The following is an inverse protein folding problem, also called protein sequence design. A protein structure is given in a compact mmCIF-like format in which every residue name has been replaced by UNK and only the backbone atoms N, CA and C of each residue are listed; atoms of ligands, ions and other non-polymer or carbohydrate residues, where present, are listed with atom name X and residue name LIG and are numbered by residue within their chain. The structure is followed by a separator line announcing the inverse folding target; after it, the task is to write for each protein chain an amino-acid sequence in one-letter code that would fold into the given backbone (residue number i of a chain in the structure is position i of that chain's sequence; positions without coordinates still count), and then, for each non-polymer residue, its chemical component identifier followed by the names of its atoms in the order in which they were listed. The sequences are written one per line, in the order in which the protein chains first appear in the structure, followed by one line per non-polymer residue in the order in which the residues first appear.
data_IF_137691410886
#
_entry.id   IF_137691410886
#
_cell.length_a   1.000
_cell.length_b   1.000
_cell.length_c   1.000
_cell.angle_alpha   90.00
_cell.angle_beta   90.00
_cell.angle_gamma   90.00
#
_symmetry.space_group_name_H-M   'P 1'
#
loop_
_entity.id
_entity.type
_entity.pdbx_description
1 polymer ?
#
# COMPACT_ATOMS: atom_id res chain seq x y z
N UNK A 1 -2.82 -26.82 -69.73
CA UNK A 1 -4.25 -26.87 -68.83
C UNK A 1 -3.46 -26.03 -67.18
N UNK A 2 -4.35 -25.49 -66.68
CA UNK A 2 -4.54 -23.95 -66.08
C UNK A 2 -4.88 -24.77 -64.43
N UNK A 3 -3.94 -24.37 -63.57
CA UNK A 3 -4.58 -24.27 -62.17
C UNK A 3 -3.09 -24.22 -61.06
N UNK A 4 -2.05 -22.96 -60.82
CA UNK A 4 -1.72 -23.00 -59.82
C UNK A 4 -2.67 -22.46 -58.66
N UNK A 5 -2.44 -23.25 -57.48
CA UNK A 5 -2.80 -22.47 -56.34
C UNK A 5 -1.77 -22.53 -55.13
N UNK A 6 -1.58 -21.38 -54.63
CA UNK A 6 -0.33 -20.46 -53.31
C UNK A 6 -1.48 -21.08 -52.17
N UNK A 7 -0.76 -22.08 -51.52
CA UNK A 7 -1.24 -21.98 -49.78
C UNK A 7 -0.74 -20.92 -49.32
N UNK A 8 -1.77 -20.43 -48.92
CA UNK A 8 -1.92 -19.21 -47.87
C UNK A 8 -1.94 -19.47 -47.09
N UNK A 9 -0.58 -18.74 -46.34
CA UNK A 9 0.15 -18.06 -45.24
C UNK A 9 -1.06 -18.36 -43.67
N UNK A 10 -1.23 -18.69 -42.67
CA UNK A 10 -2.08 -18.50 -41.70
C UNK A 10 -1.37 -18.62 -40.42
N UNK A 11 -0.20 -17.74 -40.66
CA UNK A 11 0.53 -17.28 -39.54
C UNK A 11 -0.96 -16.40 -38.39
N UNK A 12 -1.65 -17.39 -37.67
CA UNK A 12 -2.33 -17.05 -36.41
C UNK A 12 -1.36 -16.30 -35.50
N UNK A 13 -1.47 -15.27 -35.41
CA UNK A 13 -0.83 -14.29 -34.42
C UNK A 13 -1.94 -14.29 -33.00
N UNK A 14 -1.34 -15.56 -32.70
CA UNK A 14 -1.53 -15.23 -31.34
C UNK A 14 -0.99 -14.00 -29.98
N UNK A 15 -1.95 -12.65 -30.58
CA UNK A 15 -2.12 -11.71 -29.24
C UNK A 15 -2.14 -12.05 -27.71
N UNK A 16 -0.64 -12.85 -27.47
CA UNK A 16 -1.24 -12.90 -25.79
C UNK A 16 -1.14 -11.62 -24.99
N UNK A 17 -2.91 -10.75 -25.01
CA UNK A 17 -2.73 -9.88 -24.09
C UNK A 17 -2.57 -10.87 -22.52
N UNK A 18 -1.34 -10.68 -22.31
CA UNK A 18 -0.60 -10.59 -21.19
C UNK A 18 -1.17 -9.23 -20.37
N UNK A 19 -2.86 -9.11 -20.09
CA UNK A 19 -3.05 -8.10 -19.06
C UNK A 19 -2.15 -8.25 -17.98
N UNK A 20 -1.47 -7.30 -17.95
CA UNK A 20 -0.39 -6.64 -16.82
C UNK A 20 -0.69 -6.74 -15.44
N UNK A 21 -1.05 -7.61 -14.93
CA UNK A 21 -1.59 -7.59 -13.75
C UNK A 21 -0.41 -8.31 -12.99
N UNK A 22 0.45 -8.02 -12.46
CA UNK A 22 1.69 -8.33 -11.98
C UNK A 22 0.85 -8.30 -10.30
N UNK A 23 1.27 -9.81 -9.75
CA UNK A 23 1.33 -9.66 -8.52
C UNK A 23 2.25 -9.85 -7.97
N UNK A 24 3.46 -9.18 -8.65
CA UNK A 24 4.57 -8.48 -7.70
C UNK A 24 4.23 -7.31 -6.97
N UNK A 25 4.68 -7.93 -5.32
CA UNK A 25 4.76 -6.84 -4.26
C UNK A 25 5.11 -5.21 -4.37
N UNK A 26 4.69 -4.24 -4.22
CA UNK A 26 5.05 -3.27 -4.88
C UNK A 26 5.39 -2.21 -3.26
N UNK A 27 6.21 -1.65 -2.88
CA UNK A 27 6.53 -1.36 -1.13
C UNK A 27 6.40 0.32 -1.56
N UNK A 28 6.28 0.92 -0.51
CA UNK A 28 6.30 2.00 -0.44
C UNK A 28 6.93 1.96 1.05
N UNK A 29 7.97 2.84 1.63
CA UNK A 29 8.59 3.13 2.61
C UNK A 29 8.80 4.76 2.90
N UNK A 30 8.95 5.01 4.51
CA UNK A 30 9.23 5.76 5.03
C UNK A 30 9.91 5.41 6.27
N UNK A 31 11.16 6.65 6.11
CA UNK A 31 12.46 6.55 7.66
C UNK A 31 11.93 7.58 8.82
N UNK A 32 11.48 7.30 9.93
CA UNK A 32 11.76 8.28 11.02
C UNK A 32 13.16 8.79 11.31
N UNK A 33 14.00 9.95 11.30
CA UNK A 33 15.39 9.67 11.45
C UNK A 33 15.62 9.66 13.26
N UNK A 34 14.37 10.13 13.88
CA UNK A 34 14.56 10.53 15.35
C UNK A 34 14.59 9.24 16.07
N UNK A 35 14.19 8.16 15.35
CA UNK A 35 13.83 7.05 15.94
C UNK A 35 14.70 6.26 15.08
N UNK A 36 14.92 6.21 14.23
CA UNK A 36 15.60 5.74 13.19
C UNK A 36 15.26 4.20 12.79
N UNK A 37 13.66 4.29 13.24
CA UNK A 37 12.63 3.21 12.65
C UNK A 37 12.24 3.59 11.20
N UNK A 38 11.68 2.18 10.48
CA UNK A 38 11.50 2.40 9.12
C UNK A 38 10.45 1.57 8.93
N UNK A 39 9.26 2.22 8.40
CA UNK A 39 7.70 1.64 8.32
C UNK A 39 7.94 1.15 6.81
N UNK A 40 7.08 -0.14 5.72
CA UNK A 40 6.66 -0.11 4.68
C UNK A 40 5.71 -0.68 4.78
N UNK A 41 4.64 -0.34 3.82
CA UNK A 41 3.51 -0.98 3.68
C UNK A 41 3.64 -1.85 2.00
N UNK A 42 3.95 -1.96 2.01
CA UNK A 42 3.84 -3.11 0.21
C UNK A 42 2.47 -3.98 -0.09
N UNK A 43 2.06 -3.44 -1.14
CA UNK A 43 1.22 -3.71 -1.88
C UNK A 43 1.13 -4.61 -2.80
N UNK A 44 -0.04 -5.95 -3.06
CA UNK A 44 0.20 -6.85 -4.01
C UNK A 44 -1.33 -6.83 -4.61
N UNK A 45 -1.34 -7.06 -6.17
CA UNK A 45 -2.16 -7.07 -6.73
C UNK A 45 -3.10 -8.28 -6.76
N UNK A 46 -4.62 -8.42 -6.26
CA UNK A 46 -5.19 -9.46 -6.46
C UNK A 46 -6.12 -9.68 -7.28
N UNK A 47 -5.96 -8.60 -8.20
CA UNK A 47 -7.13 -8.61 -9.37
C UNK A 47 -6.52 -8.30 -10.61
N UNK A 48 -6.67 -8.48 -11.82
CA UNK A 48 -5.98 -8.02 -13.00
C UNK A 48 -6.76 -6.84 -13.37
N UNK A 49 -7.64 -6.43 -13.20
CA UNK A 49 -8.75 -5.10 -13.87
C UNK A 49 -8.77 -4.03 -12.40
N UNK A 50 -8.89 -4.74 -11.86
CA UNK A 50 -9.98 -3.92 -9.82
C UNK A 50 -8.75 -3.77 -9.79
N UNK A 51 -8.77 -2.19 -8.94
CA UNK A 51 -8.04 -1.85 -8.57
C UNK A 51 -8.14 -2.47 -6.55
N UNK A 52 -7.87 -3.64 -6.84
CA UNK A 52 -7.73 -4.50 -5.49
C UNK A 52 -6.10 -5.04 -4.65
N UNK A 53 -6.17 -5.13 -3.58
CA UNK A 53 -5.09 -5.00 -3.18
C UNK A 53 -4.51 -5.54 -2.12
N UNK A 54 -4.08 -6.58 -1.43
CA UNK A 54 -3.68 -6.76 -0.54
C UNK A 54 -2.72 -5.95 -0.17
N UNK A 55 -2.44 -5.38 1.35
CA UNK A 55 -1.42 -4.96 2.04
C UNK A 55 -1.02 -5.04 3.34
N UNK A 56 0.58 -5.21 3.21
CA UNK A 56 1.24 -5.42 4.27
C UNK A 56 2.00 -4.64 4.83
N UNK A 57 2.15 -4.35 6.23
CA UNK A 57 3.21 -3.54 6.74
C UNK A 57 3.98 -4.02 7.54
N UNK A 58 4.85 -3.61 7.08
CA UNK A 58 6.42 -3.91 7.63
C UNK A 58 7.22 -2.67 8.72
N UNK A 59 7.17 -2.99 10.33
CA UNK A 59 7.99 -2.39 11.33
C UNK A 59 9.42 -2.53 11.13
N UNK A 60 10.39 -1.63 11.18
CA UNK A 60 11.61 -2.28 11.33
C UNK A 60 12.36 -1.16 12.34
N UNK A 61 13.10 -1.95 13.18
CA UNK A 61 13.64 -0.66 14.56
C UNK A 61 15.14 -1.22 14.60
N UNK A 62 16.11 -0.07 14.77
CA UNK A 62 17.47 -0.92 15.10
C UNK A 62 17.45 -1.78 16.40
N UNK A 63 18.77 -2.38 16.08
CA UNK A 63 18.69 -3.49 17.25
C UNK A 63 17.87 -4.59 16.79
N UNK A 64 17.09 -5.28 16.11
CA UNK A 64 16.81 -6.10 15.31
C UNK A 64 15.40 -6.71 15.88
N UNK A 65 14.61 -5.39 16.24
CA UNK A 65 12.97 -5.46 16.01
C UNK A 65 12.18 -5.60 14.90
N UNK A 66 11.83 -6.22 14.27
CA UNK A 66 11.18 -6.16 12.65
C UNK A 66 9.47 -7.24 13.07
N UNK A 67 8.61 -6.13 12.17
CA UNK A 67 7.33 -6.67 12.66
C UNK A 67 6.87 -6.88 11.11
N UNK A 68 5.68 -7.99 10.94
CA UNK A 68 4.93 -7.49 9.74
C UNK A 68 3.55 -8.23 10.34
N UNK A 69 3.03 -7.60 9.61
CA UNK A 69 1.21 -7.55 9.68
C UNK A 69 0.51 -7.30 8.74
N UNK A 70 -0.81 -7.84 8.14
CA UNK A 70 -1.54 -7.83 7.15
C UNK A 70 -2.50 -6.44 7.41
N UNK A 71 -2.69 -5.82 6.55
CA UNK A 71 -3.87 -4.57 6.86
C UNK A 71 -5.19 -4.70 5.96
N UNK A 72 -5.98 -4.14 6.29
CA UNK A 72 -7.32 -4.43 5.73
C UNK A 72 -6.99 -4.38 4.25
N UNK A 73 -7.62 -5.48 3.37
CA UNK A 73 -7.30 -5.02 1.99
C UNK A 73 -8.02 -3.66 1.82
N UNK A 74 -7.57 -3.01 0.34
CA UNK A 74 -8.54 -2.67 -0.75
C UNK A 74 -9.73 -3.01 -1.56
N UNK A 75 -10.76 -3.24 -1.07
CA UNK A 75 -11.35 -4.08 -2.14
C UNK A 75 -12.27 -3.26 -3.36
N UNK A 76 -11.58 -2.04 -3.87
CA UNK A 76 -11.97 -1.57 -4.68
C UNK A 76 -12.68 0.60 -4.89
N UNK A 77 -11.58 0.63 -3.43
CA UNK A 77 -12.08 2.15 -2.92
C UNK A 77 -10.46 3.08 -2.89
N UNK A 78 -9.98 2.79 -1.67
CA UNK A 78 -8.67 3.16 -1.41
C UNK A 78 -7.83 2.57 -0.66
N UNK A 79 -7.02 2.45 -1.58
CA UNK A 79 -5.43 1.67 -0.55
C UNK A 79 -5.43 2.48 0.19
N UNK A 80 -5.39 4.09 0.05
CA UNK A 80 -4.58 4.96 1.30
C UNK A 80 -4.43 4.55 2.61
N UNK A 81 -3.38 4.65 3.25
CA UNK A 81 -2.89 4.80 4.68
C UNK A 81 -2.19 5.79 5.06
N UNK A 82 -3.37 6.55 6.10
CA UNK A 82 -3.15 7.78 7.06
C UNK A 82 -1.59 7.53 7.84
N UNK A 83 -0.63 7.97 8.22
CA UNK A 83 -0.16 7.82 9.58
C UNK A 83 0.02 8.82 10.14
N UNK A 84 0.48 8.41 11.46
CA UNK A 84 -0.08 9.79 12.33
C UNK A 84 0.79 9.38 13.46
N UNK A 85 1.29 10.55 14.82
CA UNK A 85 2.08 10.30 15.42
C UNK A 85 1.33 10.44 17.00
N UNK A 86 0.52 9.69 17.63
CA UNK A 86 0.55 10.13 18.96
C UNK A 86 1.36 10.06 20.32
N UNK A 87 1.54 10.93 21.09
CA UNK A 87 2.65 10.50 22.43
C UNK A 87 3.99 10.88 21.55
N UNK A 88 4.59 10.24 22.65
CA UNK A 88 6.39 9.59 22.06
C UNK A 88 6.25 8.14 22.12
N UNK A 89 6.71 8.08 20.61
CA UNK A 89 7.07 6.45 20.27
C UNK A 89 5.54 5.80 19.84
N UNK A 90 4.75 6.39 19.47
CA UNK A 90 3.49 5.51 19.39
C UNK A 90 3.01 6.30 17.69
N UNK A 91 2.80 5.38 16.52
CA UNK A 91 2.52 5.58 15.51
C UNK A 91 1.10 5.03 14.95
N UNK A 92 0.32 5.43 14.60
CA UNK A 92 -0.99 4.73 13.69
C UNK A 92 -1.18 4.78 12.74
N UNK A 93 -0.90 3.62 11.80
CA UNK A 93 -1.42 3.40 10.23
C UNK A 93 -3.17 3.20 10.32
N UNK A 94 -3.35 4.21 9.57
CA UNK A 94 -4.93 4.39 9.87
C UNK A 94 -5.23 4.19 8.25
N UNK A 95 -6.59 3.12 8.11
CA UNK A 95 -6.99 2.70 6.86
C UNK A 95 -8.82 3.19 6.76
N UNK A 96 -9.20 2.41 5.73
CA UNK A 96 -10.58 3.01 6.10
C UNK A 96 -11.07 2.26 7.00
N UNK A 97 -11.18 0.83 7.22
CA UNK A 97 -11.66 -0.05 7.79
C UNK A 97 -11.10 -0.90 8.97
N UNK A 98 -8.99 -0.71 9.31
CA UNK A 98 -8.50 -0.74 10.14
C UNK A 98 -7.67 0.63 10.52
N UNK A 99 -7.52 0.43 11.85
CA UNK A 99 -6.45 1.07 12.40
C UNK A 99 -5.14 0.30 13.00
N UNK A 100 -4.26 0.35 12.85
CA UNK A 100 -2.81 -0.16 13.50
C UNK A 100 -2.30 0.50 14.47
N UNK A 101 -1.85 0.19 15.48
CA UNK A 101 -1.04 0.91 16.87
C UNK A 101 0.16 0.16 16.87
N UNK A 102 1.28 1.22 16.72
CA UNK A 102 2.73 0.61 16.77
C UNK A 102 3.50 1.50 17.89
N UNK A 103 3.09 0.84 18.96
CA UNK A 103 4.11 0.71 19.95
C UNK A 103 6.16 0.89 19.89
N UNK A 104 6.27 2.07 19.25
CA UNK A 104 7.67 1.97 18.83
C UNK A 104 8.34 1.31 20.32
N UNK A 105 8.66 1.58 21.29
CA UNK A 105 9.16 1.24 22.51
C UNK A 105 9.12 -0.15 22.40
N UNK A 106 8.18 -0.66 22.47
CA UNK A 106 7.95 -1.98 22.82
C UNK A 106 7.94 -3.25 21.87
N UNK A 107 8.28 -2.57 20.67
CA UNK A 107 8.37 -3.17 19.13
C UNK A 107 6.95 -4.35 19.11
N UNK A 108 5.66 -3.71 19.50
CA UNK A 108 4.02 -4.04 19.28
C UNK A 108 3.42 -3.63 17.78
N UNK A 109 2.87 -4.45 17.46
CA UNK A 109 1.63 -4.14 16.88
C UNK A 109 0.44 -4.67 16.94
N UNK A 110 -0.45 -3.36 16.99
CA UNK A 110 -2.36 -4.34 17.61
C UNK A 110 -3.28 -3.52 16.42
N UNK A 111 -4.26 -4.24 16.53
CA UNK A 111 -5.17 -3.60 15.53
C UNK A 111 -6.32 -2.72 16.94
N UNK A 112 -6.30 -1.58 16.44
CA UNK A 112 -7.22 -1.01 16.68
C UNK A 112 -8.82 -0.47 16.53
N UNK A 113 -9.86 -0.58 16.80
CA UNK A 113 -10.84 -0.29 16.75
C UNK A 113 -10.82 1.13 16.88
N UNK A 114 -11.64 1.73 15.38
CA UNK A 114 -11.20 3.43 15.04
C UNK A 114 -11.95 3.94 16.43
N UNK A 115 -12.35 3.75 17.57
CA UNK A 115 -13.52 4.53 18.47
C UNK A 115 -12.30 4.65 19.77
N UNK A 116 -10.91 4.35 19.32
CA UNK A 116 -10.36 3.95 20.62
C UNK A 116 -8.60 5.22 20.05
N UNK A 117 -8.80 5.29 18.76
CA UNK A 117 -7.37 6.73 18.71
C UNK A 117 -7.60 7.63 19.11
N UNK A 118 -6.14 7.71 19.84
CA UNK A 118 -5.55 8.62 20.72
C UNK A 118 -6.76 10.22 19.52
N UNK A 119 -7.09 11.47 20.80
CA UNK A 119 -7.59 12.79 20.36
C UNK A 119 -6.62 13.64 19.82
N UNK A 120 -5.37 13.26 20.14
CA UNK A 120 -4.53 14.49 19.82
C UNK A 120 -3.65 13.40 18.85
N UNK A 121 -3.71 13.70 17.88
CA UNK A 121 -2.49 12.61 17.08
C UNK A 121 -1.75 14.20 16.04
N UNK A 122 -0.92 14.21 15.64
CA UNK A 122 0.05 14.71 14.16
C UNK A 122 -0.21 13.84 13.21
N UNK A 123 -0.38 14.60 12.14
CA UNK A 123 -0.56 13.73 10.88
C UNK A 123 0.87 13.69 10.37
N UNK A 124 1.39 13.06 9.79
CA UNK A 124 3.10 12.89 9.38
C UNK A 124 2.70 12.56 7.87
N UNK A 125 1.89 12.18 7.19
CA UNK A 125 1.93 11.48 5.54
C UNK A 125 0.77 10.15 5.89
N UNK A 126 0.91 10.10 4.05
CA UNK A 126 0.39 9.04 3.64
C UNK A 126 0.91 8.30 2.73
N UNK A 127 0.52 6.27 3.13
CA UNK A 127 0.62 5.97 1.19
C UNK A 127 -0.21 5.81 0.77
N UNK A 128 -0.01 6.35 -0.85
CA UNK A 128 -1.43 6.30 -1.11
C UNK A 128 -0.74 6.50 -2.86
N UNK A 129 -1.58 6.22 -4.11
CA UNK A 129 -1.35 6.72 -5.15
C UNK A 129 -0.99 8.18 -5.74
N UNK A 130 -0.35 8.02 -6.54
CA UNK A 130 0.28 9.45 -7.03
C UNK A 130 -0.26 9.49 -8.40
N UNK A 131 -0.35 10.32 -8.82
CA UNK A 131 -0.94 10.67 -10.05
C UNK A 131 -0.96 9.66 -11.54
N UNK A 132 -0.01 8.79 -11.18
CA UNK A 132 0.33 7.47 -12.39
C UNK A 132 0.42 6.32 -11.58
N UNK A 133 -0.58 6.11 -10.87
CA UNK A 133 -0.82 5.18 -9.90
C UNK A 133 0.35 4.22 -9.43
N UNK A 134 1.65 4.85 -8.85
CA UNK A 134 2.48 4.61 -8.20
C UNK A 134 2.01 4.51 -6.90
N UNK A 135 2.69 3.12 -6.33
CA UNK A 135 2.35 3.47 -4.77
C UNK A 135 3.37 3.99 -4.13
N UNK A 136 3.10 5.39 -3.91
CA UNK A 136 4.37 5.77 -2.32
C UNK A 136 3.68 6.36 -1.57
N UNK A 137 4.68 6.93 -0.69
CA UNK A 137 4.58 7.40 0.63
C UNK A 137 4.66 9.16 0.29
N UNK A 138 3.76 9.67 0.95
CA UNK A 138 3.69 11.31 0.67
C UNK A 138 3.63 11.96 2.09
N UNK A 139 4.71 12.49 2.49
CA UNK A 139 4.68 13.51 3.67
C UNK A 139 4.21 14.33 3.94
N UNK A 140 3.53 14.80 5.05
CA UNK A 140 2.45 15.58 5.50
C UNK A 140 2.45 17.34 4.81
N UNK A 141 4.14 17.81 4.39
CA UNK A 141 4.72 18.94 3.77
C UNK A 141 4.57 18.83 2.54
N UNK A 142 4.02 17.74 1.65
CA UNK A 142 3.71 17.73 0.69
C UNK A 142 2.38 17.20 0.22
N UNK A 143 1.54 16.82 1.17
CA UNK A 143 -0.09 16.43 0.73
C UNK A 143 -0.81 16.66 1.64
N UNK A 144 -2.07 17.00 2.18
CA UNK A 144 -2.36 17.46 3.48
C UNK A 144 -2.75 16.22 3.52
N UNK A 145 -3.46 15.65 5.09
CA UNK A 145 -4.70 15.02 5.13
C UNK A 145 -5.65 14.82 4.41
N UNK A 146 -6.05 13.82 3.63
CA UNK A 146 -7.38 13.60 2.72
C UNK A 146 -8.14 12.59 3.65
N UNK A 147 -9.70 13.02 3.51
CA UNK A 147 -10.35 11.73 4.21
C UNK A 147 -10.98 10.89 3.30
N UNK A 148 -10.97 9.33 3.65
CA UNK A 148 -11.23 8.38 2.94
C UNK A 148 -12.31 8.28 2.50
N UNK A 149 -13.05 8.89 2.42
CA UNK A 149 -14.35 8.76 1.88
C UNK A 149 -14.26 9.64 0.09
N UNK A 150 -14.68 9.29 -0.83
CA UNK A 150 -15.00 9.20 -1.90
C UNK A 150 -15.56 11.20 -1.90
N UNK A 151 -14.95 11.87 -2.46
CA UNK A 151 -15.88 13.39 -2.73
C UNK A 151 -16.18 13.34 -4.36
#
# INVERSE_FOLDING_TARGET
MIGAYPTTCLVGLLLVLEACSSDVPVPASVEFPADQVRLTITRTATNPFLSRHDLRLTFVRPGGCSIAVDLFPNTGYASRRNLYQAGVGVLYVVGQYDARVIDVPHCTVTLSEFRTLDRFVTFLGSFDEDEQKRWTYFPASQRPELPFEKR
#
